data_IF_712558961989
#
_entry.id   IF_712558961989
#
_cell.length_a   1.000
_cell.length_b   1.000
_cell.length_c   1.000
_cell.angle_alpha   90.00
_cell.angle_beta   90.00
_cell.angle_gamma   90.00
#
_symmetry.space_group_name_H-M   'P 1'
#
loop_
_entity.id
_entity.type
_entity.pdbx_description
1 polymer ?
#
# COMPACT_ATOMS: atom_id res chain seq x y z
N UNK A 1 1.47 17.19 11.20
CA UNK A 1 2.19 15.80 11.04
C UNK A 1 0.89 14.93 11.54
N UNK A 2 -0.19 13.78 10.37
CA UNK A 2 -1.33 13.39 11.09
C UNK A 2 -1.01 11.93 10.31
N UNK A 3 -1.14 10.73 11.21
CA UNK A 3 -0.97 9.41 11.22
C UNK A 3 -2.00 9.11 10.40
N UNK A 4 -2.49 8.43 9.33
CA UNK A 4 -3.91 8.00 8.93
C UNK A 4 -3.77 6.85 8.05
N UNK A 5 -4.75 5.82 8.23
CA UNK A 5 -5.02 4.64 7.45
C UNK A 5 -5.83 5.24 6.36
N UNK A 6 -5.00 4.29 5.03
CA UNK A 6 -5.09 4.39 3.96
C UNK A 6 -6.68 3.88 3.88
N UNK A 7 -7.46 4.51 2.83
CA UNK A 7 -9.19 4.40 2.81
C UNK A 7 -9.20 4.07 0.72
N UNK A 8 -10.15 3.33 0.57
CA UNK A 8 -10.85 3.28 -1.23
C UNK A 8 -10.59 4.80 -1.97
N UNK A 9 -10.77 5.68 -1.23
CA UNK A 9 -11.30 7.12 -1.50
C UNK A 9 -9.81 7.62 -1.76
N UNK A 10 -8.58 7.44 -1.23
CA UNK A 10 -7.28 7.86 -1.08
C UNK A 10 -6.83 7.37 -2.29
N UNK A 11 -6.96 6.57 -3.14
CA UNK A 11 -6.60 6.01 -4.16
C UNK A 11 -5.39 6.64 -4.71
N UNK A 12 -6.50 7.79 -5.39
CA UNK A 12 -5.90 8.70 -6.69
C UNK A 12 -4.79 9.22 -6.01
N UNK A 13 -5.09 9.38 -5.12
CA UNK A 13 -4.01 10.24 -4.24
C UNK A 13 -2.73 9.96 -3.81
N UNK A 14 -2.74 8.53 -3.47
CA UNK A 14 -1.68 7.68 -2.88
C UNK A 14 -1.04 7.15 -4.36
N UNK A 15 -1.81 7.11 -4.92
CA UNK A 15 -1.10 6.82 -6.53
C UNK A 15 -0.14 7.82 -6.97
N UNK A 16 -0.82 9.28 -7.06
CA UNK A 16 -0.13 10.75 -7.57
C UNK A 16 1.59 10.43 -6.61
N UNK A 17 1.33 9.83 -5.22
CA UNK A 17 2.41 10.64 -4.36
C UNK A 17 3.42 9.29 -4.84
N UNK A 18 3.08 7.95 -4.86
CA UNK A 18 4.17 6.96 -5.34
C UNK A 18 4.79 7.20 -6.32
N UNK A 19 4.28 8.21 -7.99
CA UNK A 19 4.48 8.61 -8.66
C UNK A 19 5.87 9.01 -8.41
N UNK A 20 5.73 10.41 -7.54
CA UNK A 20 6.63 11.47 -7.27
C UNK A 20 7.94 10.94 -6.54
N UNK A 21 8.01 9.54 -5.56
CA UNK A 21 8.72 9.47 -4.91
C UNK A 21 9.69 8.75 -6.11
N UNK A 22 9.01 7.73 -6.45
CA UNK A 22 9.81 6.37 -7.65
C UNK A 22 10.14 6.92 -8.80
N UNK A 23 10.86 7.18 -9.24
CA UNK A 23 11.31 7.73 -11.01
C UNK A 23 11.39 6.67 -11.54
N UNK A 24 11.22 5.73 -11.49
CA UNK A 24 10.53 4.59 -12.01
C UNK A 24 9.29 3.64 -11.78
N UNK A 25 8.50 4.01 -10.28
CA UNK A 25 7.48 3.56 -9.31
C UNK A 25 6.30 2.81 -10.14
N UNK A 26 6.38 1.73 -9.35
CA UNK A 26 5.20 0.70 -9.73
C UNK A 26 3.91 1.32 -10.53
N UNK A 27 3.66 1.27 -11.77
CA UNK A 27 2.67 1.55 -12.58
C UNK A 27 1.56 1.40 -11.53
N UNK A 28 0.62 2.44 -11.97
CA UNK A 28 -0.51 2.44 -11.21
C UNK A 28 -1.18 1.28 -11.54
N UNK A 29 -1.65 0.53 -12.25
CA UNK A 29 -2.26 -1.09 -12.53
C UNK A 29 -1.57 -1.53 -11.50
N UNK A 30 -0.28 -1.82 -11.06
CA UNK A 30 0.21 -2.80 -10.18
C UNK A 30 -0.19 -2.68 -8.52
N UNK A 31 0.43 -0.88 -8.05
CA UNK A 31 -0.86 -0.38 -7.11
C UNK A 31 -1.85 -1.00 -6.78
N UNK A 32 -2.70 -0.44 -8.07
CA UNK A 32 -4.05 -0.68 -7.57
C UNK A 32 -4.21 -2.20 -7.76
N UNK A 33 -3.51 -2.99 -8.22
CA UNK A 33 -3.76 -3.90 -7.52
C UNK A 33 -3.60 -4.95 -6.64
N UNK A 34 -2.49 -4.49 -6.02
CA UNK A 34 -1.71 -4.86 -4.84
C UNK A 34 -2.20 -4.67 -3.86
N UNK A 35 -2.86 -3.19 -3.33
CA UNK A 35 -3.46 -2.71 -2.29
C UNK A 35 -4.77 -2.55 -2.65
N UNK A 36 -5.69 -1.39 -3.25
CA UNK A 36 -6.69 -1.57 -4.01
C UNK A 36 -8.02 -2.72 -4.04
N UNK A 37 -7.53 -3.59 -5.00
CA UNK A 37 -7.71 -4.78 -5.37
C UNK A 37 -7.55 -5.69 -4.86
N UNK A 38 -6.82 -6.34 -4.02
CA UNK A 38 -6.15 -6.99 -3.25
C UNK A 38 -6.97 -7.39 -2.38
N UNK A 39 -7.71 -9.32 -2.68
CA UNK A 39 -8.71 -9.38 -1.82
C UNK A 39 -8.34 -10.02 -0.15
N UNK A 40 -6.57 -9.70 -0.07
CA UNK A 40 -5.70 -10.66 1.29
C UNK A 40 -6.10 -8.82 2.21
N UNK A 41 -5.58 -8.34 1.30
CA UNK A 41 -5.51 -6.82 2.19
C UNK A 41 -6.39 -5.97 2.59
N UNK A 42 -6.65 -5.97 3.37
CA UNK A 42 -7.33 -4.92 3.83
C UNK A 42 -6.66 -3.31 4.69
N UNK A 43 -7.07 -2.95 3.18
CA UNK A 43 -6.15 -1.28 3.30
C UNK A 43 -6.10 -0.46 3.90
N UNK A 44 -7.49 -0.68 4.98
CA UNK A 44 -7.52 0.52 6.02
C UNK A 44 -7.22 0.24 7.40
N UNK A 45 -6.97 -1.91 7.54
CA UNK A 45 -6.38 -1.77 8.80
C UNK A 45 -4.92 -2.55 8.43
N UNK A 46 -4.51 -2.64 7.33
CA UNK A 46 -3.16 -2.62 6.99
C UNK A 46 -2.26 -1.74 6.08
N UNK A 47 -2.50 -0.33 6.11
CA UNK A 47 -1.86 0.58 5.08
C UNK A 47 -2.05 2.09 5.53
N UNK A 48 -1.10 2.39 6.26
CA UNK A 48 -1.14 4.00 6.54
C UNK A 48 -0.24 5.02 6.11
N UNK A 49 -0.79 6.03 5.71
CA UNK A 49 0.24 6.77 5.32
C UNK A 49 0.33 8.02 6.21
N UNK A 50 1.76 9.27 5.96
CA UNK A 50 1.93 10.35 7.16
C UNK A 50 1.83 11.92 6.40
N UNK A 51 0.75 12.49 6.72
CA UNK A 51 0.59 13.71 6.15
C UNK A 51 0.88 14.97 6.25
N UNK A 52 1.56 15.90 6.28
CA UNK A 52 1.88 17.16 6.75
C UNK A 52 1.17 18.23 5.49
N UNK A 53 0.46 19.18 5.91
CA UNK A 53 0.43 20.17 4.93
C UNK A 53 -0.23 19.77 3.67
N UNK A 54 -1.61 19.12 3.83
CA UNK A 54 -2.11 18.62 2.93
C UNK A 54 -1.32 17.92 1.69
N UNK A 55 -0.26 17.01 1.75
CA UNK A 55 0.29 16.33 1.26
C UNK A 55 0.99 15.10 2.17
N UNK A 56 0.94 13.89 1.27
CA UNK A 56 1.02 12.64 1.64
C UNK A 56 3.06 12.83 1.76
N UNK A 57 3.69 12.45 3.02
CA UNK A 57 5.52 12.49 2.84
C UNK A 57 5.99 11.15 3.37
N UNK A 58 5.22 10.14 3.46
CA UNK A 58 5.40 8.84 3.93
C UNK A 58 4.60 7.97 3.62
N UNK A 59 4.75 6.63 3.66
CA UNK A 59 3.55 5.58 4.12
C UNK A 59 4.61 3.93 4.09
N UNK A 60 3.51 3.07 4.79
CA UNK A 60 4.21 2.28 5.78
C UNK A 60 2.86 1.25 4.40
N UNK A 61 2.97 0.32 3.50
CA UNK A 61 1.73 -0.55 3.11
C UNK A 61 2.27 -2.10 3.36
N UNK A 62 1.14 -2.57 3.95
CA UNK A 62 1.37 -4.40 3.69
C UNK A 62 0.58 -4.40 2.78
N UNK A 63 1.15 -5.61 1.94
CA UNK A 63 0.47 -6.48 1.00
C UNK A 63 0.43 -7.62 1.20
N UNK A 64 -0.86 -8.50 1.20
CA UNK A 64 -1.09 -9.55 1.95
C UNK A 64 -0.83 -10.86 0.68
N UNK A 65 -0.65 -11.99 0.92
CA UNK A 65 -0.46 -12.66 -0.32
C UNK A 65 -0.42 -14.65 0.14
N UNK A 66 -1.43 -15.51 -0.13
CA UNK A 66 -1.37 -16.42 0.18
C UNK A 66 0.14 -17.42 -0.52
N UNK A 67 0.86 -18.14 0.57
CA UNK A 67 2.12 -18.56 -0.16
C UNK A 67 2.26 -20.24 0.62
N UNK A 68 2.75 -21.17 -0.60
CA UNK A 68 3.34 -22.54 -0.29
C UNK A 68 4.23 -22.47 0.51
N UNK A 69 4.90 -23.19 1.55
CA UNK A 69 6.14 -23.19 2.24
C UNK A 69 6.11 -24.70 2.38
N UNK A 70 6.88 -25.07 1.67
CA UNK A 70 6.78 -26.92 1.62
C UNK A 70 5.62 -27.27 2.01
N UNK A 71 5.13 -28.35 2.97
CA UNK A 71 3.88 -28.47 2.37
C UNK A 71 2.90 -27.82 3.28
N UNK A 72 2.98 -26.39 3.77
CA UNK A 72 2.33 -25.98 4.28
C UNK A 72 1.66 -24.62 3.49
N UNK A 73 0.96 -24.06 3.93
CA UNK A 73 0.19 -22.71 2.96
C UNK A 73 -0.25 -21.91 4.14
N UNK A 74 0.47 -20.89 3.55
CA UNK A 74 0.82 -19.70 5.10
C UNK A 74 0.18 -17.97 4.52
N UNK A 75 -0.50 -17.44 5.30
CA UNK A 75 -0.46 -16.15 4.33
C UNK A 75 0.73 -15.30 5.42
N UNK A 76 1.46 -14.59 4.42
CA UNK A 76 2.28 -13.59 4.68
C UNK A 76 1.96 -12.22 4.43
N UNK A 77 2.42 -11.35 5.17
CA UNK A 77 2.26 -9.76 4.59
C UNK A 77 3.57 -9.27 4.27
N UNK A 78 4.04 -8.84 3.02
CA UNK A 78 4.84 -8.07 2.49
C UNK A 78 4.99 -7.07 2.77
N UNK A 79 6.04 -5.60 3.01
CA UNK A 79 5.89 -4.15 3.35
C UNK A 79 6.68 -3.41 2.34
N UNK A 80 6.30 -2.25 2.42
CA UNK A 80 7.06 -1.42 1.42
C UNK A 80 6.82 -0.08 2.64
N UNK A 81 8.14 0.33 3.12
CA UNK A 81 8.06 1.93 3.73
C UNK A 81 8.24 2.90 2.85
N UNK A 82 8.18 4.25 2.50
CA UNK A 82 8.73 4.93 1.91
C UNK A 82 8.00 6.16 2.44
#
# INVERSE_FOLDING_TARGET
MEIKFLKQEDKERYIKFNKLIFKGGRIEEEIDKLLFRNPFTKIEEDCFYIEESNEIISSLVVTKKVQKIGNNIVKVGEFDLV
#
